data_IF_538329696675
#
_entry.id   IF_538329696675
#
_cell.length_a   1.000
_cell.length_b   1.000
_cell.length_c   1.000
_cell.angle_alpha   90.00
_cell.angle_beta   90.00
_cell.angle_gamma   90.00
#
_symmetry.space_group_name_H-M   'P 1'
#
loop_
_entity.id
_entity.type
_entity.pdbx_description
1 polymer ?
#
# COMPACT_ATOMS: atom_id res chain seq x y z
N UNK A 1 17.93 0.72 5.29
CA UNK A 1 18.00 0.34 4.21
C UNK A 1 17.52 0.38 3.43
N UNK A 2 18.05 1.01 1.82
CA UNK A 2 16.25 1.27 1.16
C UNK A 2 16.18 -0.18 0.40
N UNK A 3 15.30 -0.31 -0.12
CA UNK A 3 14.96 -1.74 -0.89
C UNK A 3 14.46 -0.96 -2.07
N UNK A 4 14.53 -1.98 -3.63
CA UNK A 4 14.06 -1.11 -4.94
C UNK A 4 13.21 -2.36 -5.33
N UNK A 5 11.94 -1.80 -5.75
CA UNK A 5 10.88 -2.59 -6.02
C UNK A 5 10.49 -2.03 -7.40
N UNK A 6 10.21 -3.21 -8.48
CA UNK A 6 10.30 -2.57 -9.45
C UNK A 6 8.59 -3.14 -9.69
N UNK A 7 7.81 -2.00 -10.39
CA UNK A 7 6.17 -2.19 -10.68
C UNK A 7 6.33 -1.97 -12.07
N UNK A 8 5.09 -2.67 -12.76
CA UNK A 8 4.82 -2.09 -13.94
C UNK A 8 4.05 -0.46 -14.42
N UNK A 9 4.40 -0.21 -15.35
CA UNK A 9 3.59 1.42 -15.81
C UNK A 9 2.90 1.02 -15.16
N UNK A 10 1.67 0.56 -15.71
CA UNK A 10 -0.06 0.90 -15.35
C UNK A 10 -0.01 0.71 -13.77
N UNK A 11 0.70 -0.30 -13.12
CA UNK A 11 0.75 0.16 -11.55
C UNK A 11 0.98 1.52 -11.03
N UNK A 12 2.42 1.94 -11.59
CA UNK A 12 2.71 3.28 -11.46
C UNK A 12 1.91 4.47 -11.39
N UNK A 13 1.03 4.19 -12.45
CA UNK A 13 0.07 5.11 -13.26
C UNK A 13 -1.16 5.21 -11.88
N UNK A 14 -1.65 4.20 -11.96
CA UNK A 14 -2.64 3.92 -10.55
C UNK A 14 -2.18 4.08 -9.20
N UNK A 15 -1.10 4.49 -8.89
CA UNK A 15 -0.58 4.73 -7.75
C UNK A 15 -0.40 6.44 -7.84
N UNK A 16 -0.34 6.74 -9.46
CA UNK A 16 -0.24 8.25 -9.04
C UNK A 16 -1.48 8.92 -9.18
N UNK A 17 -2.37 8.58 -9.82
CA UNK A 17 -3.18 8.59 -9.97
C UNK A 17 -4.75 8.92 -8.48
N UNK A 18 -4.03 7.94 -7.39
CA UNK A 18 -4.63 7.76 -5.88
C UNK A 18 -3.77 8.65 -5.00
N UNK A 19 -2.53 9.08 -5.30
CA UNK A 19 -1.77 10.20 -4.48
C UNK A 19 -2.09 11.37 -4.43
N UNK A 20 -2.01 11.97 -2.66
CA UNK A 20 -3.10 13.32 -2.82
C UNK A 20 -1.50 13.84 -3.40
N UNK A 21 -1.77 15.64 -3.56
CA UNK A 21 -0.79 16.78 -4.14
C UNK A 21 0.25 16.76 -2.93
N UNK A 22 1.55 16.49 -3.66
CA UNK A 22 2.67 16.46 -3.15
C UNK A 22 3.13 14.97 -2.24
N UNK A 23 2.38 14.35 -2.03
CA UNK A 23 2.33 12.69 -2.10
C UNK A 23 3.42 12.09 -2.21
N UNK A 24 4.21 11.33 -2.09
CA UNK A 24 5.09 10.42 -2.94
C UNK A 24 4.75 8.97 -3.10
N UNK A 25 4.93 7.89 -3.52
CA UNK A 25 4.74 7.13 -4.05
C UNK A 25 4.61 5.72 -2.56
N UNK A 26 5.95 6.43 -1.75
CA UNK A 26 6.58 5.38 -0.91
C UNK A 26 5.27 5.81 0.55
N UNK A 27 4.91 7.35 0.68
CA UNK A 27 3.85 7.43 1.75
C UNK A 27 2.48 6.91 1.19
N UNK A 28 2.52 6.54 0.01
CA UNK A 28 1.08 6.01 0.07
C UNK A 28 0.67 4.83 -0.26
N UNK A 29 2.13 3.85 -0.11
CA UNK A 29 2.25 2.22 0.03
C UNK A 29 2.14 2.56 1.41
N UNK A 30 3.00 2.89 2.54
CA UNK A 30 2.73 3.00 3.98
C UNK A 30 1.50 3.10 4.28
N UNK A 31 0.92 4.18 4.05
CA UNK A 31 -0.52 4.30 4.04
C UNK A 31 -1.50 2.89 3.92
N UNK A 32 -1.37 2.39 2.80
CA UNK A 32 -1.83 1.02 2.23
C UNK A 32 -1.80 0.12 3.15
N UNK A 33 -0.21 -0.61 3.49
CA UNK A 33 0.08 -1.16 4.54
C UNK A 33 -0.33 -1.44 5.64
N UNK A 34 -0.59 0.33 6.58
CA UNK A 34 -1.55 0.36 7.78
C UNK A 34 -2.78 0.22 7.63
N UNK A 35 -3.41 0.55 6.72
CA UNK A 35 -4.74 0.26 6.31
C UNK A 35 -4.98 -1.04 6.70
N UNK A 36 -4.12 -2.30 5.71
CA UNK A 36 -4.28 -3.49 5.90
C UNK A 36 -4.03 -3.81 7.00
N UNK A 37 -3.15 -3.58 7.74
CA UNK A 37 -2.34 -3.98 9.46
C UNK A 37 -3.86 -3.85 10.28
N UNK A 38 -4.26 -2.38 10.16
CA UNK A 38 -5.61 -1.88 11.12
C UNK A 38 -6.62 -2.28 10.70
N UNK A 39 -7.45 -3.09 9.05
CA UNK A 39 -8.52 -3.45 8.83
C UNK A 39 -8.05 -5.16 9.02
N UNK A 40 -6.91 -5.29 8.40
CA UNK A 40 -6.91 -6.85 8.42
C UNK A 40 -6.28 -7.84 9.58
N UNK A 41 -5.80 -7.09 10.66
CA UNK A 41 -6.39 -7.68 11.64
C UNK A 41 -7.64 -8.04 12.35
N UNK A 42 -8.71 -7.60 11.62
CA UNK A 42 -9.85 -8.44 11.29
C UNK A 42 -10.00 -9.09 10.49
N UNK A 43 -9.41 -9.84 9.63
CA UNK A 43 -8.95 -10.75 8.50
C UNK A 43 -8.61 -11.85 9.29
N UNK A 44 -7.31 -11.64 10.40
CA UNK A 44 -6.40 -13.14 10.49
C UNK A 44 -8.19 -13.55 11.86
N UNK A 45 -8.53 -12.93 12.53
CA UNK A 45 -9.74 -13.84 13.42
C UNK A 45 -10.71 -14.61 12.59
N UNK A 46 -10.83 -14.34 11.11
CA UNK A 46 -11.97 -15.43 10.50
C UNK A 46 -11.31 -16.60 9.88
N UNK A 47 -10.53 -16.48 9.96
CA UNK A 47 -9.32 -18.29 9.41
C UNK A 47 -8.56 -18.27 10.44
N UNK A 48 -8.75 -18.95 11.47
CA UNK A 48 -9.33 -19.74 12.48
C UNK A 48 -9.87 -20.45 12.50
N UNK A 49 -10.24 -21.65 11.33
CA UNK A 49 -10.61 -22.86 11.53
C UNK A 49 -10.13 -23.91 11.59
#
# INVERSE_FOLDING_TARGET
MTQTLEISDDLMDRLDSHREEGQSPEELIEELVSMYETEGAFLQEGYSE
#
